data_IF_333317394793
#
_entry.id   IF_333317394793
#
_cell.length_a   1.000
_cell.length_b   1.000
_cell.length_c   1.000
_cell.angle_alpha   90.00
_cell.angle_beta   90.00
_cell.angle_gamma   90.00
#
_symmetry.space_group_name_H-M   'P 1'
#
loop_
_entity.id
_entity.type
_entity.pdbx_description
1 polymer ?
#
# COMPACT_ATOMS: atom_id res chain seq x y z
N UNK A 1 -13.90 33.96 5.30
CA UNK A 1 -14.06 34.04 6.69
C UNK A 1 -15.34 33.32 7.37
N UNK A 2 -14.76 32.77 8.29
CA UNK A 2 -16.31 32.14 9.09
C UNK A 2 -16.61 32.39 10.26
N UNK A 3 -17.72 32.09 10.84
CA UNK A 3 -18.21 32.27 12.23
C UNK A 3 -18.36 31.18 12.88
N UNK A 4 -17.96 31.78 14.32
CA UNK A 4 -18.15 30.66 15.24
C UNK A 4 -19.47 30.19 15.97
N UNK A 5 -20.47 29.80 15.16
CA UNK A 5 -21.87 29.57 15.20
C UNK A 5 -22.22 28.07 15.68
N UNK A 6 -21.71 27.43 16.21
CA UNK A 6 -22.10 26.00 16.18
C UNK A 6 -21.87 25.41 15.27
N UNK A 7 -21.26 25.21 14.47
CA UNK A 7 -20.50 24.43 13.36
C UNK A 7 -21.23 25.37 11.89
N UNK A 8 -22.50 26.31 11.62
CA UNK A 8 -22.79 26.45 10.94
C UNK A 8 -21.96 27.59 10.27
N UNK A 9 -21.36 28.32 10.72
CA UNK A 9 -20.18 29.42 9.85
C UNK A 9 -19.15 28.72 9.41
N UNK A 10 -18.93 27.64 10.02
CA UNK A 10 -17.65 26.62 9.14
C UNK A 10 -18.16 26.16 7.67
N UNK A 11 -19.30 25.71 8.01
CA UNK A 11 -20.68 24.95 6.57
C UNK A 11 -20.43 26.45 5.26
N UNK A 12 -20.87 27.55 6.35
CA UNK A 12 -21.05 28.54 5.59
C UNK A 12 -19.78 29.26 4.68
N UNK A 13 -18.40 29.19 5.47
CA UNK A 13 -17.30 29.37 4.72
C UNK A 13 -17.25 28.12 4.26
N UNK A 14 -17.09 27.04 4.08
CA UNK A 14 -16.77 26.15 2.72
C UNK A 14 -17.12 26.29 1.58
N UNK A 15 -18.96 26.36 1.76
CA UNK A 15 -19.88 26.86 0.75
C UNK A 15 -19.31 28.37 0.14
N UNK A 16 -18.77 28.92 0.82
CA UNK A 16 -18.39 30.48 0.29
C UNK A 16 -17.06 30.27 -0.47
N UNK A 17 -16.14 29.86 0.17
CA UNK A 17 -14.86 29.45 -0.47
C UNK A 17 -15.11 28.44 -1.53
N UNK A 18 -15.85 27.45 -1.61
CA UNK A 18 -15.88 26.83 -2.99
C UNK A 18 -16.27 27.41 -4.06
N UNK A 19 -17.69 28.28 -3.78
CA UNK A 19 -17.96 29.06 -5.10
C UNK A 19 -16.72 29.74 -5.34
N UNK A 20 -16.24 30.81 -4.48
CA UNK A 20 -14.77 31.49 -5.17
C UNK A 20 -14.19 31.14 -5.97
N UNK A 21 -13.65 29.63 -5.19
CA UNK A 21 -12.90 28.90 -6.10
C UNK A 21 -12.58 28.56 -8.00
N UNK A 22 -13.69 28.70 -8.10
CA UNK A 22 -14.48 28.36 -9.15
C UNK A 22 -13.70 29.90 -9.80
N UNK A 23 -13.93 30.53 -9.54
CA UNK A 23 -13.14 32.33 -10.13
C UNK A 23 -11.68 32.12 -9.67
N UNK A 24 -11.33 31.88 -9.25
CA UNK A 24 -9.33 31.87 -8.43
C UNK A 24 -9.06 30.93 -7.86
N UNK A 25 -7.74 31.00 -7.90
CA UNK A 25 -7.24 29.46 -7.22
C UNK A 25 -6.32 30.50 -5.93
N UNK A 26 -6.04 31.95 -6.24
CA UNK A 26 -5.91 32.69 -5.04
C UNK A 26 -6.95 33.32 -3.96
N UNK A 27 -7.28 32.34 -3.32
CA UNK A 27 -8.16 32.31 -2.03
C UNK A 27 -7.90 31.40 -0.59
N UNK A 28 -7.95 32.15 0.44
CA UNK A 28 -7.69 31.39 1.81
C UNK A 28 -8.85 31.58 2.41
N UNK A 29 -9.27 30.73 3.25
CA UNK A 29 -10.53 30.76 4.48
C UNK A 29 -10.03 30.33 5.63
N UNK A 30 -10.34 30.99 7.12
CA UNK A 30 -10.10 30.47 7.86
C UNK A 30 -11.41 30.97 9.11
N UNK A 31 -11.48 30.46 10.17
CA UNK A 31 -12.18 30.83 11.62
C UNK A 31 -11.57 32.11 11.91
N UNK A 32 -12.58 32.66 13.17
CA UNK A 32 -11.71 33.58 13.80
C UNK A 32 -11.18 32.96 15.34
N UNK A 33 -10.48 33.89 15.94
CA UNK A 33 -10.11 33.11 17.21
C UNK A 33 -11.19 32.45 18.05
N UNK A 34 -10.49 31.22 18.82
CA UNK A 34 -11.93 31.12 20.10
C UNK A 34 -11.83 32.15 21.07
N UNK A 35 -13.53 32.33 21.27
CA UNK A 35 -13.56 33.36 22.00
C UNK A 35 -14.13 34.65 20.98
N UNK A 36 -13.93 35.11 19.90
CA UNK A 36 -14.73 35.70 18.91
C UNK A 36 -15.79 34.85 17.77
N UNK A 37 -17.14 35.55 17.88
CA UNK A 37 -17.98 35.43 17.04
C UNK A 37 -18.00 35.67 15.71
N UNK A 38 -17.79 36.59 14.97
CA UNK A 38 -17.78 37.03 13.66
C UNK A 38 -16.54 37.96 13.71
N UNK A 39 -16.28 38.17 12.27
CA UNK A 39 -15.60 39.12 11.78
C UNK A 39 -16.18 40.83 12.51
N UNK A 40 -17.20 40.95 12.90
CA UNK A 40 -17.63 42.13 13.42
C UNK A 40 -17.37 42.39 14.61
N UNK A 41 -17.86 41.18 15.70
CA UNK A 41 -17.29 41.17 16.85
C UNK A 41 -16.00 41.34 17.24
N UNK A 42 -14.68 40.30 16.21
CA UNK A 42 -13.74 40.55 16.28
C UNK A 42 -13.31 42.36 15.61
N UNK A 43 -13.70 43.02 14.86
CA UNK A 43 -13.32 44.28 14.72
C UNK A 43 -13.96 45.31 16.29
N UNK A 44 -14.98 45.37 16.24
CA UNK A 44 -15.33 45.40 17.83
C UNK A 44 -14.38 45.24 19.07
N UNK A 45 -13.64 44.52 19.03
CA UNK A 45 -12.39 44.49 20.12
C UNK A 45 -11.70 44.50 19.24
N UNK A 46 -10.99 45.50 18.72
CA UNK A 46 -10.07 46.20 18.07
C UNK A 46 -9.27 45.74 16.97
N UNK A 47 -9.46 44.60 16.16
CA UNK A 47 -9.32 43.72 15.12
C UNK A 47 -8.71 45.12 13.65
N UNK A 48 -7.29 45.04 13.93
CA UNK A 48 -6.81 46.16 12.47
C UNK A 48 -6.16 45.30 11.49
N UNK A 49 -6.42 45.60 10.15
CA UNK A 49 -6.08 45.27 9.08
C UNK A 49 -5.22 44.02 8.53
N UNK A 50 -3.90 44.43 9.23
CA UNK A 50 -2.70 44.12 9.23
C UNK A 50 -2.38 42.73 10.31
N UNK A 51 -3.65 43.31 11.48
CA UNK A 51 -3.70 41.68 12.23
C UNK A 51 -4.53 40.98 11.36
N UNK A 52 -5.25 41.14 10.86
CA UNK A 52 -6.71 40.31 10.60
C UNK A 52 -5.43 39.57 9.22
N UNK A 53 -4.44 40.28 8.80
CA UNK A 53 -3.45 39.74 7.48
C UNK A 53 -2.92 38.64 7.97
N UNK A 54 -1.88 38.78 8.72
CA UNK A 54 -1.37 38.51 9.38
C UNK A 54 -2.26 36.68 10.51
N UNK A 55 -3.20 36.92 10.81
CA UNK A 55 -3.47 35.96 10.82
C UNK A 55 -4.36 35.04 10.13
N UNK A 56 -4.53 35.53 9.40
CA UNK A 56 -4.79 35.04 8.03
C UNK A 56 -3.67 34.04 7.12
N UNK A 57 -2.61 34.31 7.41
CA UNK A 57 -1.00 33.92 6.75
C UNK A 57 -1.23 32.59 7.79
N UNK A 58 -1.22 33.02 8.88
CA UNK A 58 -1.06 31.76 10.27
C UNK A 58 -1.64 30.50 10.26
N UNK A 59 -3.54 31.03 10.24
CA UNK A 59 -4.52 30.04 10.19
C UNK A 59 -5.67 29.55 9.20
N UNK A 60 -5.25 30.51 8.15
CA UNK A 60 -5.45 30.19 7.00
C UNK A 60 -5.26 28.76 6.09
N UNK A 61 -6.08 27.95 5.45
CA UNK A 61 -6.57 27.31 5.09
C UNK A 61 -6.73 27.51 3.26
N UNK A 62 -5.87 26.64 2.66
CA UNK A 62 -6.13 26.97 0.98
C UNK A 62 -6.93 25.60 0.56
N UNK A 63 -7.04 24.20 1.06
CA UNK A 63 -8.06 23.77 0.93
C UNK A 63 -9.12 23.26 1.67
N UNK A 64 -10.01 22.99 0.42
CA UNK A 64 -11.27 22.36 1.31
C UNK A 64 -10.85 21.29 2.05
N UNK A 65 -12.05 21.10 3.60
CA UNK A 65 -12.10 20.42 4.51
C UNK A 65 -12.22 18.43 3.62
N UNK A 66 -11.32 18.12 4.72
CA UNK A 66 -10.92 16.70 3.74
C UNK A 66 -12.02 16.01 3.75
N UNK A 67 -13.00 16.08 4.72
CA UNK A 67 -14.80 15.67 4.66
C UNK A 67 -15.71 15.80 3.77
N UNK A 68 -15.14 16.75 2.76
CA UNK A 68 -16.31 17.18 1.75
C UNK A 68 -15.47 17.12 0.57
N UNK A 69 -16.16 16.40 -0.50
CA UNK A 69 -15.68 15.83 -1.42
C UNK A 69 -16.22 17.34 -2.52
N UNK A 70 -15.73 17.73 -3.82
CA UNK A 70 -15.75 18.87 -4.47
C UNK A 70 -17.13 18.29 -5.74
N UNK A 71 -17.83 17.19 -5.63
CA UNK A 71 -18.99 16.88 -6.04
C UNK A 71 -19.41 15.30 -5.73
N UNK A 72 -20.42 14.44 -6.08
CA UNK A 72 -20.35 13.42 -6.20
C UNK A 72 -20.21 12.22 -6.75
N UNK A 73 -19.28 12.73 -7.99
CA UNK A 73 -18.73 11.85 -9.07
C UNK A 73 -17.76 10.50 -8.03
N UNK A 74 -17.90 9.78 -8.73
CA UNK A 74 -16.99 7.97 -8.36
C UNK A 74 -16.12 8.27 -8.59
N UNK A 75 -15.53 8.71 -10.35
CA UNK A 75 -13.67 9.08 -10.33
C UNK A 75 -13.17 9.90 -9.64
N UNK A 76 -13.43 10.75 -9.47
CA UNK A 76 -12.83 12.02 -8.07
C UNK A 76 -12.56 11.35 -7.17
N UNK A 77 -13.71 10.69 -6.41
CA UNK A 77 -14.00 10.17 -4.73
C UNK A 77 -12.85 8.52 -5.09
N UNK A 78 -12.99 7.83 -5.93
CA UNK A 78 -12.13 6.52 -6.06
C UNK A 78 -10.65 6.78 -6.32
N UNK A 79 -10.45 7.77 -7.07
CA UNK A 79 -9.12 7.99 -7.02
C UNK A 79 -8.15 8.73 -5.74
N UNK A 80 -9.10 9.73 -4.93
CA UNK A 80 -9.09 10.28 -3.91
C UNK A 80 -8.71 9.24 -2.94
N UNK A 81 -9.66 8.33 -2.66
CA UNK A 81 -9.91 7.47 -1.49
C UNK A 81 -8.70 6.14 -2.09
N UNK A 82 -8.07 5.79 -3.26
CA UNK A 82 -6.77 5.18 -3.66
C UNK A 82 -5.86 5.91 -2.80
N UNK A 83 -5.50 7.51 -3.53
CA UNK A 83 -4.47 7.97 -2.95
C UNK A 83 -4.21 8.33 -1.35
N UNK A 84 -5.46 8.30 -0.53
CA UNK A 84 -5.33 8.68 0.68
C UNK A 84 -4.99 7.53 1.49
N UNK A 85 -5.16 5.87 0.79
CA UNK A 85 -5.57 4.57 1.57
C UNK A 85 -4.57 3.69 1.21
N UNK A 86 -4.62 3.73 -0.14
CA UNK A 86 -3.48 2.77 -0.74
C UNK A 86 -2.55 3.33 -1.74
N UNK A 87 -2.34 4.21 -1.39
CA UNK A 87 -0.72 4.91 -2.20
C UNK A 87 0.46 5.45 -1.04
N UNK A 88 1.64 4.79 -1.42
CA UNK A 88 2.55 5.36 -0.76
C UNK A 88 3.42 5.67 -1.59
N UNK A 89 4.32 6.72 -1.61
CA UNK A 89 5.33 7.39 -2.61
C UNK A 89 4.44 7.69 -3.77
N UNK A 90 3.69 7.71 -3.91
CA UNK A 90 3.13 8.32 -5.65
C UNK A 90 2.97 6.17 -6.03
N UNK A 91 3.57 5.79 -5.24
CA UNK A 91 2.74 3.53 -6.19
C UNK A 91 1.43 4.02 -5.50
N UNK A 92 0.57 3.41 -6.13
CA UNK A 92 -0.69 2.41 -5.69
C UNK A 92 -0.38 1.35 -5.17
N UNK A 93 -0.78 1.00 -3.58
CA UNK A 93 -0.65 -0.18 -3.24
C UNK A 93 -1.79 -1.29 -2.75
N UNK A 94 -3.11 -0.98 -3.24
CA UNK A 94 -3.66 -2.15 -4.06
C UNK A 94 -4.22 -2.12 -5.37
N UNK A 95 -4.14 -3.34 -5.71
CA UNK A 95 -3.57 -3.84 -6.98
C UNK A 95 -4.95 -4.63 -8.10
N UNK A 96 -4.99 -4.92 -8.87
CA UNK A 96 -6.07 -6.13 -9.17
C UNK A 96 -4.94 -7.30 -10.49
N UNK A 97 -4.70 -8.02 -10.09
CA UNK A 97 -4.30 -9.33 -10.49
C UNK A 97 -4.68 -10.03 -11.34
N UNK A 98 -4.82 -11.06 -12.43
CA UNK A 98 -5.40 -11.63 -12.91
C UNK A 98 -7.10 -12.02 -12.45
N UNK A 99 -7.88 -10.83 -11.75
CA UNK A 99 -9.13 -10.85 -11.61
C UNK A 99 -8.71 -10.79 -10.07
N UNK A 100 -7.82 -11.18 -8.97
CA UNK A 100 -7.45 -10.81 -7.94
C UNK A 100 -7.49 -9.71 -7.84
N UNK A 101 -7.90 -8.84 -6.21
CA UNK A 101 -7.47 -7.86 -5.77
C UNK A 101 -5.90 -8.13 -4.52
N UNK A 102 -4.92 -7.58 -4.54
CA UNK A 102 -4.27 -7.94 -4.04
C UNK A 102 -3.75 -6.19 -3.41
N UNK A 103 -3.03 -6.40 -1.61
CA UNK A 103 -2.77 -5.32 -1.45
C UNK A 103 -1.35 -5.77 -0.76
N UNK A 104 -0.06 -4.29 -0.91
CA UNK A 104 1.18 -4.80 -0.13
C UNK A 104 1.12 -4.64 1.20
N UNK A 105 2.00 -5.19 1.67
CA UNK A 105 1.80 -5.25 3.36
C UNK A 105 3.35 -5.68 3.69
N UNK A 106 3.96 -4.01 3.56
CA UNK A 106 5.11 -3.93 3.89
C UNK A 106 6.35 -4.48 2.67
N UNK A 107 6.24 -5.54 2.34
CA UNK A 107 7.77 -6.57 1.93
C UNK A 107 6.50 -7.48 0.13
N UNK A 108 6.01 -7.52 0.71
CA UNK A 108 5.04 -8.41 -0.96
C UNK A 108 3.36 -8.01 -0.72
N UNK A 109 3.13 -8.13 -2.06
CA UNK A 109 1.40 -8.30 -2.33
C UNK A 109 1.18 -9.50 -1.77
N UNK A 110 -0.04 -9.22 -0.78
CA UNK A 110 -0.87 -10.42 -0.68
C UNK A 110 -2.44 -10.23 -0.89
N UNK A 111 -3.10 -11.64 -0.91
CA UNK A 111 -4.65 -11.26 -1.55
C UNK A 111 -5.33 -10.35 -0.57
N UNK A 112 -6.51 -9.44 -1.13
CA UNK A 112 -7.14 -8.80 -0.71
C UNK A 112 -8.37 -8.52 -0.93
N UNK A 113 -9.55 -9.48 -0.08
CA UNK A 113 -10.69 -9.92 -0.56
C UNK A 113 -11.26 -8.76 -0.68
N UNK A 114 -12.42 -9.11 -1.90
CA UNK A 114 -13.20 -8.01 -2.72
C UNK A 114 -13.96 -7.15 -1.40
N UNK A 115 -14.56 -8.46 -0.48
CA UNK A 115 -15.14 -7.43 0.68
C UNK A 115 -14.85 -6.73 1.73
N UNK A 116 -13.61 -7.09 1.59
CA UNK A 116 -12.38 -6.03 2.78
C UNK A 116 -12.16 -5.04 1.71
N UNK A 117 -11.94 -5.10 0.88
CA UNK A 117 -11.94 -3.44 -0.65
C UNK A 117 -13.42 -2.47 -0.02
N UNK A 118 -13.97 -3.33 -0.63
CA UNK A 118 -15.44 -2.50 -0.04
C UNK A 118 -15.54 -2.01 0.91
N UNK A 119 -15.84 -2.86 2.23
CA UNK A 119 -15.72 -2.12 3.51
C UNK A 119 -14.85 -1.03 3.54
N UNK A 120 -13.38 -0.98 3.43
CA UNK A 120 -12.73 0.05 3.57
C UNK A 120 -13.18 1.32 2.55
N UNK A 121 -14.03 1.07 1.67
CA UNK A 121 -14.72 1.90 0.90
C UNK A 121 -15.79 2.79 1.96
N UNK A 122 -17.05 1.55 2.40
CA UNK A 122 -17.76 2.41 3.37
C UNK A 122 -17.17 3.22 4.31
N UNK A 123 -16.12 2.42 5.19
CA UNK A 123 -15.75 3.33 6.07
C UNK A 123 -15.05 4.59 5.92
N UNK A 124 -14.60 4.60 4.36
CA UNK A 124 -14.09 5.98 3.77
C UNK A 124 -15.22 7.47 3.87
N UNK A 125 -15.94 6.52 3.19
CA UNK A 125 -17.36 7.36 2.86
C UNK A 125 -18.12 7.96 4.30
N UNK A 126 -17.83 7.17 5.63
CA UNK A 126 -18.49 7.61 6.44
C UNK A 126 -18.21 8.86 6.57
N UNK A 127 -19.42 9.29 7.53
CA UNK A 127 -19.72 11.36 7.30
C UNK A 127 -19.56 12.14 6.78
N UNK A 128 -18.89 11.81 5.30
CA UNK A 128 -18.00 12.14 4.47
C UNK A 128 -19.49 13.47 3.69
N UNK A 129 -19.24 14.50 3.10
CA UNK A 129 -20.39 15.17 2.36
C UNK A 129 -19.72 15.63 1.31
N UNK A 130 -20.29 16.16 0.35
CA UNK A 130 -20.06 16.82 -0.92
C UNK A 130 -20.62 18.05 -1.43
N UNK A 131 -20.02 18.68 -1.95
CA UNK A 131 -20.62 19.86 -2.91
C UNK A 131 -21.65 19.90 -4.18
N UNK A 132 -23.32 20.53 -3.79
CA UNK A 132 -23.63 20.30 -5.08
C UNK A 132 -24.34 21.87 -5.62
N UNK A 133 -24.13 22.14 -6.60
CA UNK A 133 -24.07 23.64 -7.42
C UNK A 133 -25.97 23.13 -7.84
N UNK A 134 -26.82 24.29 -7.36
CA UNK A 134 -28.12 24.02 -7.75
C UNK A 134 -28.44 24.69 -8.62
N UNK A 135 -29.32 24.82 -9.52
CA UNK A 135 -29.71 25.50 -10.71
C UNK A 135 -29.69 26.87 -11.10
N UNK A 136 -29.26 27.69 -9.54
CA UNK A 136 -29.51 29.05 -9.58
C UNK A 136 -27.72 29.72 -8.69
N UNK A 137 -26.91 28.67 -9.02
CA UNK A 137 -25.78 28.42 -9.07
C UNK A 137 -24.96 28.94 -7.28
N UNK A 138 -26.10 28.71 -6.73
CA UNK A 138 -25.73 28.38 -5.05
C UNK A 138 -25.34 27.42 -4.57
N UNK A 139 -24.04 27.27 -4.00
CA UNK A 139 -22.98 25.30 -3.61
C UNK A 139 -23.99 25.20 -2.36
N UNK A 140 -24.59 23.97 -2.31
CA UNK A 140 -24.68 23.40 -1.37
C UNK A 140 -23.90 22.16 -0.70
N UNK A 141 -23.87 21.80 0.94
CA UNK A 141 -22.72 20.63 1.16
C UNK A 141 -24.17 19.90 1.48
N UNK A 142 -23.57 18.87 1.33
CA UNK A 142 -25.04 17.82 1.00
C UNK A 142 -24.33 16.32 1.54
N UNK A 143 -24.70 15.63 2.78
CA UNK A 143 -24.21 13.95 3.29
C UNK A 143 -23.84 13.33 1.98
N UNK A 144 -22.87 12.53 2.06
CA UNK A 144 -22.74 11.49 1.15
C UNK A 144 -23.13 10.14 1.25
N UNK A 145 -24.06 9.58 0.85
CA UNK A 145 -25.13 8.47 1.23
C UNK A 145 -24.57 6.98 0.66
N UNK A 146 -23.81 6.88 1.04
CA UNK A 146 -22.80 5.30 1.01
C UNK A 146 -23.51 4.48 0.79
N UNK A 147 -24.66 4.51 -0.57
CA UNK A 147 -25.12 3.36 -0.82
C UNK A 147 -24.48 2.13 -1.05
N UNK A 148 -25.13 0.59 -1.82
CA UNK A 148 -25.09 0.01 -2.44
C UNK A 148 -23.92 -0.03 -3.87
N UNK A 149 -25.14 1.28 -4.76
CA UNK A 149 -25.15 1.51 -6.27
C UNK A 149 -23.31 2.24 -5.88
N UNK A 150 -23.37 3.64 -5.24
CA UNK A 150 -22.19 4.69 -5.19
C UNK A 150 -21.27 3.66 -4.77
N UNK A 151 -21.02 2.79 -3.78
CA UNK A 151 -19.82 2.21 -3.27
C UNK A 151 -19.89 1.10 -4.66
N UNK A 152 -20.01 0.58 -5.36
CA UNK A 152 -20.12 0.12 -6.84
C UNK A 152 -19.09 0.76 -7.76
N UNK A 153 -19.60 1.92 -8.24
CA UNK A 153 -18.99 2.27 -8.86
C UNK A 153 -17.64 2.92 -9.03
N UNK A 154 -17.64 3.11 -7.41
CA UNK A 154 -15.93 3.58 -6.85
C UNK A 154 -15.16 2.28 -7.10
N UNK A 155 -15.69 1.21 -6.95
CA UNK A 155 -15.07 -0.02 -7.48
C UNK A 155 -14.51 0.16 -8.64
N UNK A 156 -15.35 0.04 -9.29
CA UNK A 156 -15.31 0.18 -10.64
C UNK A 156 -14.23 0.96 -11.09
N UNK A 157 -14.05 2.62 -10.80
CA UNK A 157 -12.84 3.21 -10.53
C UNK A 157 -11.43 2.87 -10.24
N UNK A 158 -12.03 1.65 -9.24
CA UNK A 158 -10.77 1.41 -8.62
C UNK A 158 -10.22 -0.07 -9.96
N UNK A 159 -11.10 -1.13 -10.62
CA UNK A 159 -10.67 -1.49 -11.83
C UNK A 159 -10.09 -1.19 -12.47
N UNK A 160 -10.33 0.79 -13.15
CA UNK A 160 -10.00 1.06 -14.10
C UNK A 160 -8.41 1.34 -13.78
N UNK A 161 -7.90 2.17 -12.43
CA UNK A 161 -6.61 2.43 -12.31
C UNK A 161 -5.86 1.52 -11.58
N UNK A 162 -5.99 0.41 -10.88
CA UNK A 162 -5.52 -0.41 -10.15
C UNK A 162 -5.36 -2.15 -11.42
N UNK A 163 -5.02 -2.13 -12.24
CA UNK A 163 -5.02 -3.54 -12.78
C UNK A 163 -3.58 -3.89 -13.51
N UNK A 164 -3.02 -5.16 -13.14
CA UNK A 164 -1.91 -5.42 -13.23
C UNK A 164 -1.40 -6.55 -14.55
N UNK A 165 -1.23 -6.59 -15.65
CA UNK A 165 -1.58 -7.71 -16.88
C UNK A 165 -0.20 -8.57 -16.88
N UNK A 166 1.24 -8.22 -16.60
CA UNK A 166 2.59 -9.22 -16.65
C UNK A 166 2.07 -9.74 -15.20
N UNK A 167 3.08 -10.30 -15.31
CA UNK A 167 3.06 -11.95 -14.09
C UNK A 167 4.24 -11.56 -13.28
N UNK A 168 4.23 -11.51 -12.36
CA UNK A 168 5.69 -11.28 -11.20
C UNK A 168 6.41 -11.93 -11.25
N UNK A 169 7.77 -11.69 -10.16
CA UNK A 169 8.44 -10.10 -10.07
C UNK A 169 8.47 -9.04 -11.20
N UNK A 170 7.86 -8.33 -10.75
CA UNK A 170 8.24 -7.12 -11.59
C UNK A 170 7.97 -5.45 -11.01
N UNK A 171 8.85 -4.48 -11.91
CA UNK A 171 8.41 -2.96 -11.62
C UNK A 171 7.64 -2.36 -12.03
N UNK A 172 7.04 -1.78 -11.40
CA UNK A 172 5.47 -0.88 -11.62
C UNK A 172 5.86 0.50 -12.12
N UNK A 173 7.11 1.09 -12.09
CA UNK A 173 7.63 2.21 -12.91
C UNK A 173 8.32 2.06 -13.60
N UNK A 174 8.80 2.84 -14.60
CA UNK A 174 9.75 3.44 -15.44
C UNK A 174 11.36 3.61 -15.26
N UNK A 175 11.52 3.60 -13.50
CA UNK A 175 12.70 3.93 -12.98
C UNK A 175 13.96 2.62 -13.61
N UNK A 176 14.93 2.99 -13.78
CA UNK A 176 15.97 2.23 -13.51
C UNK A 176 16.19 1.44 -12.22
N UNK A 177 15.91 -0.38 -12.13
CA UNK A 177 16.03 -0.62 -11.06
C UNK A 177 16.87 -1.98 -11.59
N UNK A 178 17.13 -3.04 -10.71
CA UNK A 178 17.85 -4.09 -10.31
C UNK A 178 16.58 -5.05 -11.56
N UNK A 179 17.42 -6.13 -12.16
CA UNK A 179 16.44 -7.09 -12.30
C UNK A 179 15.58 -7.90 -11.45
N UNK A 180 14.07 -8.16 -11.21
CA UNK A 180 13.73 -8.35 -10.29
C UNK A 180 13.65 -9.98 -9.88
N UNK A 181 13.58 -10.93 -11.24
CA UNK A 181 14.04 -11.87 -10.61
C UNK A 181 15.28 -12.28 -10.46
N UNK A 182 16.21 -11.15 -9.48
CA UNK A 182 17.44 -11.45 -8.60
C UNK A 182 17.38 -10.71 -7.61
N UNK A 183 16.15 -10.53 -6.90
CA UNK A 183 16.00 -9.85 -5.88
C UNK A 183 15.49 -10.81 -4.62
N UNK A 184 15.95 -11.07 -3.71
CA UNK A 184 15.10 -11.70 -2.46
C UNK A 184 14.63 -11.07 -1.91
N UNK A 185 13.26 -10.94 -1.30
CA UNK A 185 12.91 -10.47 0.02
C UNK A 185 12.97 -11.55 0.95
N UNK A 186 13.51 -10.25 2.38
CA UNK A 186 13.12 -11.22 3.31
C UNK A 186 12.57 -9.93 4.68
N UNK A 187 12.17 -10.11 5.58
CA UNK A 187 11.36 -9.47 6.75
C UNK A 187 12.37 -8.07 7.41
N UNK A 188 13.13 -7.85 6.65
CA UNK A 188 14.20 -7.15 7.05
C UNK A 188 14.78 -6.03 5.49
N UNK A 189 14.37 -6.58 4.35
CA UNK A 189 15.07 -6.15 3.63
C UNK A 189 14.80 -6.73 2.04
N UNK A 190 15.10 -6.27 1.14
CA UNK A 190 15.66 -7.02 -0.42
C UNK A 190 16.99 -7.68 -0.69
N UNK A 191 17.19 -8.35 -0.57
CA UNK A 191 18.88 -8.83 -1.02
C UNK A 191 19.16 -8.81 -2.26
N UNK A 192 19.85 -8.53 -3.07
CA UNK A 192 20.66 -8.53 -4.60
C UNK A 192 21.12 -9.78 -4.69
N UNK A 193 21.10 -10.38 -5.57
CA UNK A 193 21.84 -11.66 -5.53
C UNK A 193 22.97 -11.76 -6.27
N UNK A 194 23.40 -10.68 -7.56
CA UNK A 194 24.25 -9.54 -8.17
C UNK A 194 25.00 -9.38 -7.34
N UNK A 195 24.45 -8.30 -6.35
CA UNK A 195 25.68 -7.04 -5.56
C UNK A 195 26.09 -8.45 -4.39
N UNK A 196 25.71 -9.48 -3.92
CA UNK A 196 25.79 -10.41 -3.55
C UNK A 196 27.01 -11.35 -3.67
N UNK A 197 26.84 -11.70 -4.77
CA UNK A 197 27.70 -12.57 -6.13
C UNK A 197 28.92 -12.11 -6.12
N UNK A 198 28.88 -10.24 -6.10
CA UNK A 198 30.23 -9.57 -5.88
C UNK A 198 30.57 -9.09 -4.31
N UNK A 199 29.92 -9.84 -3.71
CA UNK A 199 30.58 -9.80 -2.25
C UNK A 199 30.09 -7.98 -1.78
N UNK A 200 28.92 -7.71 -1.90
CA UNK A 200 28.26 -6.43 -2.00
C UNK A 200 27.00 -6.57 -0.98
N UNK A 201 27.01 -6.95 0.23
CA UNK A 201 26.06 -7.92 1.00
C UNK A 201 25.08 -6.34 1.67
N UNK A 202 23.93 -5.55 0.75
CA UNK A 202 23.43 -4.54 1.58
C UNK A 202 21.91 -5.45 1.33
N UNK A 203 21.20 -4.71 2.27
CA UNK A 203 19.61 -5.16 2.00
C UNK A 203 19.33 -3.72 1.93
N UNK A 204 18.11 -3.81 0.53
CA UNK A 204 17.67 -2.92 0.15
C UNK A 204 16.20 -2.93 0.58
N UNK A 205 15.71 -1.23 0.83
CA UNK A 205 14.24 -1.35 1.80
C UNK A 205 13.30 -1.70 0.69
N UNK A 206 12.04 -2.31 1.56
CA UNK A 206 10.99 -2.46 0.92
C UNK A 206 10.41 -1.26 -0.44
N UNK A 207 10.22 -1.92 -1.20
CA UNK A 207 9.12 -0.75 -2.14
C UNK A 207 7.85 -1.28 -2.90
N UNK A 208 6.87 -0.74 -3.02
CA UNK A 208 5.68 -0.98 -3.23
C UNK A 208 5.75 -1.39 -5.06
N UNK A 209 6.54 -0.24 -5.59
CA UNK A 209 6.86 -0.99 -6.81
C UNK A 209 7.33 -1.78 -7.37
N UNK A 210 7.79 -3.03 -6.33
CA UNK A 210 8.63 -4.05 -6.75
C UNK A 210 7.24 -5.21 -6.52
N UNK A 211 6.63 -4.96 -7.34
CA UNK A 211 5.35 -6.48 -7.45
C UNK A 211 5.82 -7.73 -7.41
N UNK A 212 5.71 -8.25 -6.01
CA UNK A 212 6.35 -9.53 -6.25
C UNK A 212 5.03 -10.15 -4.56
N UNK A 213 4.78 -11.85 -4.81
CA UNK A 213 3.76 -12.27 -3.70
C UNK A 213 5.06 -12.80 -2.79
N UNK A 214 6.38 -13.06 -3.11
CA UNK A 214 6.99 -13.81 -2.21
C UNK A 214 7.74 -13.38 -0.86
N UNK A 215 7.68 -13.73 0.18
CA UNK A 215 8.32 -12.99 1.27
C UNK A 215 8.94 -14.40 2.04
N UNK A 216 10.51 -13.82 2.36
CA UNK A 216 10.39 -15.04 3.45
C UNK A 216 10.47 -14.58 4.86
N UNK A 217 9.76 -15.63 5.91
CA UNK A 217 9.27 -15.36 6.84
C UNK A 217 10.19 -15.01 8.38
N UNK A 218 11.16 -15.12 7.78
CA UNK A 218 12.49 -14.66 8.63
C UNK A 218 13.69 -13.20 7.97
N UNK A 219 14.52 -13.00 8.90
CA UNK A 219 15.00 -12.12 8.26
C UNK A 219 16.71 -12.64 7.89
N UNK A 220 17.08 -12.10 6.87
CA UNK A 220 18.10 -12.52 6.53
C UNK A 220 19.68 -12.55 7.35
N UNK A 221 20.99 -13.15 7.41
CA UNK A 221 21.55 -12.81 8.28
C UNK A 221 22.78 -13.97 7.66
N UNK A 222 23.83 -13.52 7.06
CA UNK A 222 24.79 -13.96 6.43
C UNK A 222 26.01 -14.74 7.13
N UNK A 223 25.72 -14.60 8.60
CA UNK A 223 26.65 -15.18 9.51
C UNK A 223 25.65 -16.45 10.75
N UNK A 224 24.62 -16.69 10.03
CA UNK A 224 23.96 -17.57 10.61
C UNK A 224 24.38 -18.99 10.13
N UNK A 225 24.73 -20.24 11.30
CA UNK A 225 25.38 -21.23 10.69
C UNK A 225 24.10 -22.37 11.75
N UNK A 226 24.01 -23.49 11.19
CA UNK A 226 23.11 -24.85 11.84
C UNK A 226 24.01 -25.86 11.70
N UNK A 227 24.53 -25.91 12.85
CA UNK A 227 25.63 -27.09 13.19
C UNK A 227 24.65 -28.45 13.27
N UNK A 228 23.74 -28.45 13.76
CA UNK A 228 22.34 -29.14 13.72
C UNK A 228 21.96 -29.83 12.20
N UNK A 229 21.75 -28.68 11.18
CA UNK A 229 21.45 -29.24 10.00
C UNK A 229 22.93 -29.93 9.16
N UNK A 230 24.13 -28.93 9.52
CA UNK A 230 25.08 -29.71 8.86
C UNK A 230 25.24 -31.31 9.28
N UNK A 231 25.49 -31.40 10.75
CA UNK A 231 25.57 -32.98 11.31
C UNK A 231 24.57 -33.25 10.58
N UNK A 232 22.73 -33.26 10.75
CA UNK A 232 21.87 -34.18 10.06
C UNK A 232 22.44 -34.59 8.32
N UNK A 233 22.98 -33.17 7.89
CA UNK A 233 23.25 -33.68 6.65
C UNK A 233 23.83 -34.35 6.38
N UNK A 234 25.51 -34.39 7.17
CA UNK A 234 26.37 -35.28 7.30
C UNK A 234 26.10 -36.83 7.54
N UNK A 235 25.21 -37.04 8.40
CA UNK A 235 24.58 -38.36 8.73
C UNK A 235 23.75 -38.98 7.98
N UNK A 236 22.53 -38.14 6.84
CA UNK A 236 21.93 -38.68 5.57
C UNK A 236 22.28 -39.22 4.65
N UNK A 237 23.84 -38.47 4.23
CA UNK A 237 24.36 -38.83 2.95
C UNK A 237 25.87 -39.46 3.61
N UNK A 238 26.00 -39.50 4.32
CA UNK A 238 27.28 -40.76 5.07
C UNK A 238 28.13 -39.80 4.82
N UNK A 239 28.62 -38.43 4.83
CA UNK A 239 29.43 -37.09 4.61
C UNK A 239 29.72 -37.50 3.03
N UNK A 240 29.22 -37.82 2.22
CA UNK A 240 29.33 -37.14 0.89
C UNK A 240 29.28 -36.41 0.44
N UNK A 241 30.28 -35.44 -0.43
CA UNK A 241 30.24 -33.79 -0.27
C UNK A 241 29.37 -33.43 -1.36
N UNK A 242 29.14 -34.48 -2.68
CA UNK A 242 28.51 -33.97 -3.72
C UNK A 242 27.02 -34.27 -3.28
N UNK A 243 26.65 -35.15 -3.00
CA UNK A 243 25.06 -35.54 -2.18
C UNK A 243 24.82 -33.70 -1.20
N UNK A 244 25.81 -33.56 -0.83
CA UNK A 244 25.11 -32.39 0.09
C UNK A 244 25.37 -31.14 -0.84
N UNK A 245 25.93 -31.30 -1.74
CA UNK A 245 26.18 -29.92 -2.73
C UNK A 245 24.80 -29.81 -3.00
N UNK A 246 24.75 -30.73 -3.91
CA UNK A 246 23.78 -31.08 -4.65
C UNK A 246 22.26 -30.33 -4.12
N UNK A 247 22.48 -31.10 -2.78
CA UNK A 247 20.64 -30.75 -2.10
C UNK A 247 21.07 -29.04 -1.81
N UNK A 248 22.17 -28.51 -1.44
CA UNK A 248 22.47 -27.04 -0.96
C UNK A 248 21.96 -26.26 -2.09
N UNK A 249 22.75 -26.51 -3.23
CA UNK A 249 22.45 -26.12 -4.88
C UNK A 249 20.56 -26.05 -4.83
N UNK A 250 20.04 -26.96 -4.47
CA UNK A 250 18.78 -27.38 -4.71
C UNK A 250 17.73 -26.28 -3.81
N UNK A 251 18.46 -26.08 -2.69
CA UNK A 251 17.63 -24.96 -1.80
C UNK A 251 17.77 -24.05 -1.71
N UNK A 252 19.08 -23.40 -2.36
CA UNK A 252 19.64 -22.19 -3.20
C UNK A 252 18.85 -22.08 -4.56
N UNK A 253 18.43 -22.95 -5.44
CA UNK A 253 17.35 -22.31 -6.27
C UNK A 253 16.14 -21.82 -6.37
N UNK A 254 15.60 -22.99 -5.16
CA UNK A 254 14.09 -22.86 -4.72
C UNK A 254 14.05 -21.07 -4.43
N UNK A 255 14.95 -20.76 -3.53
CA UNK A 255 15.21 -19.17 -3.22
C UNK A 255 15.20 -18.28 -4.03
N UNK A 256 15.47 -18.20 -5.29
CA UNK A 256 15.58 -17.11 -6.57
C UNK A 256 14.02 -17.57 -7.29
N UNK A 257 13.65 -16.08 -7.64
CA UNK A 257 12.33 -16.18 -8.28
C UNK A 257 12.60 -16.30 -9.39
N UNK A 258 13.24 -17.97 -10.24
CA UNK A 258 13.65 -17.56 -11.32
C UNK A 258 12.97 -19.12 -12.11
N UNK A 259 12.22 -19.13 -12.86
CA UNK A 259 11.52 -20.04 -12.75
C UNK A 259 12.12 -20.77 -14.41
N UNK A 260 13.27 -20.37 -14.94
CA UNK A 260 13.95 -20.55 -16.18
C UNK A 260 13.75 -21.93 -16.27
N UNK A 261 13.90 -22.90 -14.93
CA UNK A 261 14.46 -24.52 -15.17
C UNK A 261 13.46 -25.28 -15.29
N UNK A 262 13.26 -25.82 -15.83
CA UNK A 262 11.91 -26.95 -15.83
C UNK A 262 12.52 -28.26 -15.02
N UNK A 263 12.93 -28.22 -13.83
CA UNK A 263 13.76 -29.08 -13.33
C UNK A 263 13.18 -29.69 -11.75
N UNK A 264 12.91 -30.98 -11.64
CA UNK A 264 12.53 -31.48 -11.11
C UNK A 264 13.44 -32.53 -10.14
N UNK A 265 13.71 -31.93 -8.60
CA UNK A 265 14.05 -33.13 -7.93
C UNK A 265 13.12 -34.46 -7.31
N UNK A 266 13.64 -35.53 -7.45
CA UNK A 266 12.96 -36.60 -7.14
C UNK A 266 13.92 -36.98 -5.83
N UNK A 267 13.41 -37.04 -4.27
CA UNK A 267 13.36 -37.62 -2.88
C UNK A 267 13.53 -39.19 -3.17
N UNK A 268 14.89 -39.97 -3.10
CA UNK A 268 14.62 -41.61 -3.39
C UNK A 268 14.93 -41.94 -1.92
N UNK A 269 14.80 -42.99 -1.02
CA UNK A 269 15.33 -43.52 -0.09
C UNK A 269 14.19 -44.67 0.81
N UNK A 270 14.56 -45.39 1.43
CA UNK A 270 13.89 -46.15 2.43
C UNK A 270 12.93 -45.28 3.42
N UNK A 271 12.15 -45.62 3.97
CA UNK A 271 11.80 -45.13 5.06
C UNK A 271 12.62 -44.70 6.42
N UNK A 272 12.60 -43.40 6.88
CA UNK A 272 13.34 -42.99 7.81
C UNK A 272 14.64 -42.68 7.29
N UNK A 273 14.79 -41.99 5.81
CA UNK A 273 16.38 -42.06 5.31
C UNK A 273 15.99 -40.62 5.75
N UNK A 274 15.39 -39.83 6.18
CA UNK A 274 14.90 -38.08 6.53
C UNK A 274 14.81 -37.31 5.54
N UNK A 275 14.41 -37.72 4.55
CA UNK A 275 13.39 -37.32 3.40
C UNK A 275 12.34 -36.19 3.42
N UNK A 276 11.44 -36.98 5.17
CA UNK A 276 10.43 -36.07 5.11
C UNK A 276 10.89 -34.94 5.98
N UNK A 277 11.96 -34.72 6.88
CA UNK A 277 12.53 -33.89 7.41
C UNK A 277 13.50 -32.96 6.65
N UNK A 278 13.84 -32.78 5.64
CA UNK A 278 14.56 -32.08 4.38
C UNK A 278 13.22 -31.32 3.38
N UNK A 279 12.12 -31.74 3.09
CA UNK A 279 10.97 -31.50 2.45
C UNK A 279 10.54 -30.64 3.81
N UNK A 280 10.41 -30.79 4.64
CA UNK A 280 9.77 -30.15 5.87
C UNK A 280 10.89 -29.02 6.42
N UNK A 281 11.63 -28.63 6.78
CA UNK A 281 12.56 -27.94 6.72
C UNK A 281 12.58 -27.01 5.27
N UNK A 282 12.53 -27.64 4.51
CA UNK A 282 12.46 -26.62 2.95
C UNK A 282 11.36 -25.91 3.07
N UNK A 283 10.15 -26.58 3.44
CA UNK A 283 8.84 -25.69 3.82
C UNK A 283 9.04 -24.83 4.45
N UNK A 284 9.70 -25.04 5.71
CA UNK A 284 10.30 -23.39 6.49
C UNK A 284 10.64 -22.65 6.16
N UNK A 285 11.47 -22.87 5.58
CA UNK A 285 12.57 -22.23 4.90
C UNK A 285 11.93 -21.27 3.83
N UNK A 286 11.06 -21.78 2.80
CA UNK A 286 10.40 -21.16 1.85
C UNK A 286 9.27 -20.13 2.66
N UNK A 287 8.78 -20.96 4.01
CA UNK A 287 7.20 -20.30 4.70
C UNK A 287 6.29 -21.09 3.75
N UNK A 288 5.46 -21.86 4.58
CA UNK A 288 4.73 -22.71 3.89
C UNK A 288 3.66 -22.48 3.75
N UNK A 289 3.30 -20.95 4.05
CA UNK A 289 2.35 -20.28 2.75
C UNK A 289 2.67 -20.08 1.11
N UNK A 290 3.85 -20.12 0.95
CA UNK A 290 4.45 -20.55 -0.58
C UNK A 290 4.23 -21.41 -0.99
N UNK A 291 4.18 -23.06 -0.20
CA UNK A 291 4.53 -24.35 -0.46
C UNK A 291 2.95 -24.59 -0.86
N UNK A 292 2.88 -25.60 -2.08
CA UNK A 292 2.08 -26.58 -1.78
C UNK A 292 2.28 -27.55 -1.61
N UNK A 293 1.66 -29.00 -1.09
CA UNK A 293 1.67 -29.89 -0.68
C UNK A 293 0.78 -30.99 -1.22
N UNK A 294 0.53 -32.01 -2.08
CA UNK A 294 -0.24 -33.32 -2.61
C UNK A 294 -0.54 -34.01 -1.08
N UNK A 295 -0.63 -33.59 -0.76
CA UNK A 295 -0.99 -34.71 0.61
C UNK A 295 -1.99 -35.95 -0.03
N UNK A 296 -1.51 -37.09 -0.50
CA UNK A 296 -2.44 -37.72 -0.88
C UNK A 296 -2.56 -38.82 0.75
#
# INVERSE_FOLDING_TARGET
IGDNDAGAGQSGMQKAFATIQLLTNNITMFQPPEGIKDLRDWRQRGLTQNALFEYAKIHGKVDQDPGIFSSDDPIEIGEKFLLEKFTIKGCPTLRKYKGQWVQWQGHAYKESPLDIVRGDVYKYLEGKKFLRTGPKGNVQIIPYKAGRGRVSDILDVLNMVCPIEQDPPIWLDDKDHPDPSKLIIFQNGILNIQEFMEGKITLHNPDPNLFAFHVFPYNYDENLKSELMESFLKDIFETDPERIRLLQQWYGYNIIPDMSRDTVMLFTGVPRSGKSTLLDTMGHMLGREQCVSIDF
#
